data_IF_104984460844
#
_entry.id   IF_104984460844
#
_cell.length_a   1.000
_cell.length_b   1.000
_cell.length_c   1.000
_cell.angle_alpha   90.00
_cell.angle_beta   90.00
_cell.angle_gamma   90.00
#
_symmetry.space_group_name_H-M   'P 1'
#
loop_
_entity.id
_entity.type
_entity.pdbx_description
1 polymer ?
#
# COMPACT_ATOMS: atom_id res chain seq x y z
N UNK A 1 -13.07 -14.19 -11.13
CA UNK A 1 -14.56 -12.97 -10.58
C UNK A 1 -14.30 -12.99 -9.10
N UNK A 2 -14.49 -11.73 -9.20
CA UNK A 2 -14.87 -10.96 -7.32
C UNK A 2 -16.29 -12.24 -6.71
N UNK A 3 -16.15 -12.72 -5.94
CA UNK A 3 -17.33 -13.17 -5.35
C UNK A 3 -18.20 -12.07 -4.38
N UNK A 4 -19.27 -11.36 -4.93
CA UNK A 4 -19.88 -10.20 -4.16
C UNK A 4 -21.21 -10.57 -3.74
N UNK A 5 -21.33 -10.20 -2.42
CA UNK A 5 -22.65 -10.70 -1.48
C UNK A 5 -23.94 -10.50 -2.54
N UNK A 6 -25.02 -11.26 -2.27
CA UNK A 6 -26.36 -10.93 -3.47
C UNK A 6 -26.98 -9.71 -2.97
N UNK A 7 -26.37 -8.87 -2.30
CA UNK A 7 -26.86 -7.59 -2.32
C UNK A 7 -26.36 -6.40 -2.85
N UNK A 8 -25.06 -6.93 -3.22
CA UNK A 8 -24.36 -6.01 -4.01
C UNK A 8 -24.58 -6.11 -5.40
N UNK A 9 -25.11 -5.30 -6.66
CA UNK A 9 -24.93 -5.18 -7.70
C UNK A 9 -23.91 -4.81 -8.52
N UNK A 10 -23.02 -5.15 -9.38
CA UNK A 10 -22.08 -4.89 -9.54
C UNK A 10 -22.03 -3.97 -10.82
N UNK A 11 -21.87 -2.90 -11.17
CA UNK A 11 -21.80 -1.62 -12.32
C UNK A 11 -20.50 -2.08 -12.91
N UNK A 12 -20.12 -2.63 -13.97
CA UNK A 12 -18.94 -3.14 -14.95
C UNK A 12 -18.36 -1.59 -15.27
N UNK A 13 -17.67 -0.87 -15.75
CA UNK A 13 -17.08 0.06 -16.32
C UNK A 13 -15.83 -0.27 -16.78
N UNK A 14 -15.08 0.39 -18.10
CA UNK A 14 -14.14 0.53 -18.89
C UNK A 14 -13.31 0.54 -17.34
N UNK A 15 -12.06 0.32 -17.79
CA UNK A 15 -10.55 0.88 -16.83
C UNK A 15 -10.00 1.27 -17.43
N UNK A 16 -10.14 3.16 -16.41
CA UNK A 16 -9.61 4.02 -17.29
C UNK A 16 -8.45 4.84 -15.93
N UNK A 17 -7.85 5.73 -17.37
CA UNK A 17 -6.83 6.46 -16.63
C UNK A 17 -6.43 8.03 -17.03
N UNK A 18 -6.15 8.92 -15.77
CA UNK A 18 -5.80 10.15 -16.69
C UNK A 18 -7.21 10.77 -16.59
N UNK A 19 -7.45 11.96 -18.52
CA UNK A 19 -8.58 12.37 -18.03
C UNK A 19 -9.77 11.55 -18.21
N UNK A 20 -9.90 10.64 -18.91
CA UNK A 20 -10.64 9.62 -19.11
C UNK A 20 -11.36 9.11 -17.73
N UNK A 21 -10.28 8.48 -16.85
CA UNK A 21 -10.72 8.46 -15.91
C UNK A 21 -11.71 9.14 -14.92
N UNK A 22 -11.00 10.67 -15.00
CA UNK A 22 -12.07 12.34 -14.50
C UNK A 22 -13.23 12.19 -15.09
N UNK A 23 -13.50 11.78 -16.21
CA UNK A 23 -14.95 11.61 -16.89
C UNK A 23 -15.44 11.00 -16.60
N UNK A 24 -15.21 9.62 -16.93
CA UNK A 24 -15.62 8.80 -15.54
C UNK A 24 -16.27 8.93 -14.41
N UNK A 25 -15.34 9.69 -13.52
CA UNK A 25 -15.62 9.67 -12.37
C UNK A 25 -16.75 10.80 -12.16
N UNK A 26 -16.52 11.97 -13.05
CA UNK A 26 -18.12 12.80 -12.84
C UNK A 26 -18.96 12.67 -13.38
N UNK A 27 -19.49 11.67 -13.77
CA UNK A 27 -20.63 11.35 -14.58
C UNK A 27 -21.75 11.50 -13.54
N UNK A 28 -23.15 11.77 -13.69
CA UNK A 28 -23.83 11.92 -12.88
C UNK A 28 -24.15 10.31 -12.59
N UNK A 29 -24.75 10.64 -10.55
CA UNK A 29 -25.09 9.39 -10.33
C UNK A 29 -26.67 9.44 -9.87
N UNK A 30 -27.68 8.67 -10.00
CA UNK A 30 -28.93 8.80 -9.42
C UNK A 30 -29.46 7.83 -9.25
N UNK A 31 -30.53 7.75 -8.27
CA UNK A 31 -31.11 6.48 -7.61
C UNK A 31 -30.12 5.73 -6.38
N UNK A 32 -29.58 6.94 -6.05
CA UNK A 32 -28.60 6.47 -4.18
C UNK A 32 -28.49 7.79 -3.50
N UNK A 33 -28.84 7.37 -2.38
CA UNK A 33 -28.57 8.52 -1.64
C UNK A 33 -27.36 9.11 -0.92
N UNK A 34 -26.14 7.78 -1.33
CA UNK A 34 -24.78 8.55 -0.93
C UNK A 34 -23.91 7.73 -2.30
N UNK A 35 -23.25 8.57 -2.23
CA UNK A 35 -22.01 7.71 -3.29
C UNK A 35 -20.66 7.88 -2.41
N UNK A 36 -19.90 6.83 -2.22
CA UNK A 36 -18.56 6.52 -1.85
C UNK A 36 -17.84 6.49 -3.10
N UNK A 37 -16.97 7.21 -3.32
CA UNK A 37 -15.61 7.13 -4.00
C UNK A 37 -14.51 6.26 -2.89
N UNK A 38 -14.12 5.05 -3.27
CA UNK A 38 -13.25 4.19 -2.52
C UNK A 38 -11.95 4.73 -3.06
N UNK A 39 -11.37 6.03 -3.68
CA UNK A 39 -10.29 6.83 -3.97
C UNK A 39 -11.14 8.06 -4.41
N UNK A 40 -10.37 8.82 -4.64
CA UNK A 40 -10.85 10.72 -4.87
C UNK A 40 -11.50 10.66 -5.59
N UNK A 41 -12.29 9.84 -6.91
CA UNK A 41 -13.81 10.31 -7.60
C UNK A 41 -15.11 10.24 -7.28
N UNK A 42 -14.98 11.47 -7.62
CA UNK A 42 -16.77 11.74 -7.24
C UNK A 42 -17.28 12.19 -7.76
N UNK A 43 -19.03 12.47 -8.26
CA UNK A 43 -19.47 12.77 -9.07
C UNK A 43 -20.09 13.83 -9.40
N UNK A 44 -19.90 15.06 -10.55
CA UNK A 44 -20.51 16.30 -10.80
C UNK A 44 -21.29 16.17 -10.03
N UNK A 45 -22.65 15.60 -10.33
CA UNK A 45 -23.72 15.89 -10.17
C UNK A 45 -24.76 14.38 -9.65
N UNK A 46 -25.89 14.21 -8.75
CA UNK A 46 -25.68 13.14 -8.13
C UNK A 46 -26.47 12.84 -6.91
N UNK A 47 -25.99 11.97 -5.71
CA UNK A 47 -26.74 11.76 -4.65
C UNK A 47 -26.76 13.08 -3.76
N UNK A 48 -27.60 13.35 -2.49
CA UNK A 48 -27.48 14.18 -1.60
C UNK A 48 -26.00 13.95 -0.62
N UNK A 49 -25.59 12.90 -0.92
CA UNK A 49 -24.03 12.65 0.51
C UNK A 49 -23.10 11.74 -0.84
N UNK A 50 -21.95 12.75 -0.83
CA UNK A 50 -21.05 12.59 -1.51
C UNK A 50 -19.57 12.50 -0.50
N UNK A 51 -19.36 10.98 0.20
CA UNK A 51 -17.82 10.19 0.23
C UNK A 51 -16.72 10.01 -0.53
N UNK A 52 -15.51 10.79 -0.01
CA UNK A 52 -14.29 10.47 -1.15
C UNK A 52 -13.43 9.71 -0.12
N UNK A 53 -12.84 8.32 -0.04
CA UNK A 53 -11.26 7.74 0.24
C UNK A 53 -10.77 8.28 -0.32
N UNK A 54 -9.58 9.35 0.50
CA UNK A 54 -8.38 10.02 0.12
C UNK A 54 -7.23 9.00 0.61
N UNK A 55 -6.43 7.93 -0.54
CA UNK A 55 -5.05 6.83 -0.02
C UNK A 55 -3.75 7.78 0.31
N UNK A 56 -3.35 8.18 -0.80
CA UNK A 56 -2.49 9.64 -0.44
C UNK A 56 -2.36 11.00 -1.05
N UNK A 57 -1.45 11.71 -1.33
CA UNK A 57 -1.60 12.90 -1.63
C UNK A 57 0.08 13.69 -2.69
N UNK A 58 0.32 12.16 -2.58
CA UNK A 58 2.08 12.11 -3.42
C UNK A 58 1.56 12.97 -4.67
N UNK A 59 0.66 12.83 -5.56
CA UNK A 59 0.70 13.92 -6.95
C UNK A 59 0.80 15.23 -6.59
N UNK A 60 0.27 15.67 -5.13
CA UNK A 60 0.39 16.85 -4.86
C UNK A 60 1.55 17.41 -4.04
N UNK A 61 2.30 15.96 -3.33
CA UNK A 61 3.33 16.56 -2.68
C UNK A 61 4.77 16.21 -3.27
N UNK A 62 4.77 15.30 -4.21
CA UNK A 62 5.51 15.03 -5.15
C UNK A 62 5.44 14.94 -6.63
N UNK A 63 4.72 16.01 -7.36
CA UNK A 63 4.70 15.91 -8.78
C UNK A 63 6.00 15.61 -9.84
N UNK A 64 6.82 15.51 -9.27
CA UNK A 64 7.50 14.64 -10.13
C UNK A 64 7.74 13.37 -9.98
N UNK A 65 7.41 13.12 -9.48
CA UNK A 65 7.15 11.79 -9.34
C UNK A 65 6.18 10.31 -10.37
N UNK A 66 5.05 11.48 -11.09
CA UNK A 66 4.69 10.69 -12.67
C UNK A 66 5.23 11.54 -13.89
N UNK A 67 4.51 11.16 -14.28
CA UNK A 67 4.57 11.69 -15.85
C UNK A 67 3.48 13.23 -15.50
N UNK A 68 3.32 14.29 -16.17
CA UNK A 68 3.47 15.45 -16.20
C UNK A 68 2.01 15.61 -16.11
N UNK A 69 1.35 14.74 -17.56
CA UNK A 69 0.08 14.86 -17.57
C UNK A 69 -0.62 13.91 -17.34
N UNK A 70 -0.48 12.83 -16.41
CA UNK A 70 -1.06 11.87 -15.51
C UNK A 70 -0.87 12.85 -14.44
N UNK A 71 0.07 13.54 -13.55
CA UNK A 71 0.02 13.31 -12.26
C UNK A 71 -1.18 15.35 -12.37
N UNK A 72 -1.26 16.15 -13.72
CA UNK A 72 -2.53 16.84 -13.88
C UNK A 72 -3.30 16.96 -13.84
N UNK A 73 -3.91 15.20 -14.27
CA UNK A 73 -5.38 14.80 -14.41
C UNK A 73 -5.68 14.73 -12.51
N UNK A 74 -4.60 13.60 -12.27
CA UNK A 74 -5.05 13.27 -11.17
C UNK A 74 -5.08 14.41 -9.84
N UNK A 75 -4.26 15.48 -10.02
CA UNK A 75 -4.74 16.73 -9.28
C UNK A 75 -5.74 17.31 -9.17
N UNK A 76 -6.44 17.37 -10.18
CA UNK A 76 -7.64 18.06 -10.76
C UNK A 76 -8.56 16.89 -9.52
N UNK A 77 -8.70 15.82 -9.58
CA UNK A 77 -9.76 14.95 -9.12
C UNK A 77 -9.41 15.01 -7.79
N UNK A 78 -7.97 15.06 -6.82
CA UNK A 78 -8.12 15.59 -6.17
C UNK A 78 -8.37 16.54 -5.34
N UNK A 79 -8.21 17.62 -5.78
CA UNK A 79 -8.54 18.87 -5.67
C UNK A 79 -9.62 18.94 -4.85
N UNK A 80 -10.38 18.45 -6.28
CA UNK A 80 -11.90 18.27 -6.16
C UNK A 80 -12.86 18.04 -5.42
N UNK A 81 -12.42 16.72 -5.20
CA UNK A 81 -12.76 15.51 -4.17
C UNK A 81 -12.59 16.48 -2.70
N UNK A 82 -10.82 17.08 -2.58
CA UNK A 82 -11.16 17.80 -1.30
C UNK A 82 -12.05 18.61 -1.02
N UNK A 83 -12.46 19.40 -1.85
CA UNK A 83 -13.25 20.63 -2.03
C UNK A 83 -14.86 20.69 -1.65
N UNK A 84 -15.19 19.11 -2.60
CA UNK A 84 -16.64 19.08 -2.72
C UNK A 84 -17.02 18.11 -2.21
N UNK A 85 -16.28 16.84 -2.06
CA UNK A 85 -16.84 15.53 -0.75
C UNK A 85 -17.63 16.36 0.62
N UNK A 86 -18.79 15.54 0.97
CA UNK A 86 -19.31 16.02 1.69
C UNK A 86 -18.51 15.56 3.20
N UNK A 87 -18.07 14.31 3.26
CA UNK A 87 -17.40 13.64 3.73
C UNK A 87 -15.69 13.14 2.80
N UNK A 88 -15.01 13.29 3.86
CA UNK A 88 -13.43 13.32 3.52
C UNK A 88 -13.13 11.98 4.59
N UNK A 89 -12.70 10.79 3.65
CA UNK A 89 -12.03 9.68 4.59
C UNK A 89 -10.41 9.46 4.44
N UNK A 90 -9.76 9.52 5.42
CA UNK A 90 -8.37 9.17 5.40
C UNK A 90 -7.70 7.94 5.87
N UNK A 91 -7.10 7.15 5.06
CA UNK A 91 -6.57 6.02 5.09
C UNK A 91 -5.51 5.52 6.45
N UNK A 92 -5.01 6.95 6.99
CA UNK A 92 -3.90 7.40 7.69
C UNK A 92 -3.94 8.58 8.59
N UNK A 93 -3.68 8.86 9.92
CA UNK A 93 -3.48 9.95 10.44
C UNK A 93 -2.61 10.84 9.33
N UNK A 94 -1.61 10.36 8.96
CA UNK A 94 -0.57 10.99 8.19
C UNK A 94 -1.64 11.64 6.94
N UNK A 95 -2.01 10.23 6.60
CA UNK A 95 -2.95 11.56 4.96
C UNK A 95 -4.54 12.56 5.53
N UNK A 96 -4.53 12.26 6.89
CA UNK A 96 -5.81 13.19 7.35
C UNK A 96 -5.23 14.53 7.56
N UNK A 97 -3.72 14.55 8.29
CA UNK A 97 -2.92 15.65 8.18
C UNK A 97 -2.18 16.29 6.75
N UNK A 98 -1.67 15.65 6.22
CA UNK A 98 -2.10 16.08 4.25
C UNK A 98 -3.00 16.96 4.05
N UNK A 99 -4.51 16.30 4.16
CA UNK A 99 -5.74 16.65 3.62
C UNK A 99 -5.75 18.05 4.39
N UNK A 100 -5.90 18.19 5.78
CA UNK A 100 -5.90 19.03 6.63
C UNK A 100 -5.23 20.25 6.21
N UNK A 101 -3.89 20.19 5.72
CA UNK A 101 -2.66 21.00 5.19
C UNK A 101 -2.82 21.76 4.09
N UNK A 102 -3.34 20.86 3.20
CA UNK A 102 -4.05 21.39 1.66
C UNK A 102 -5.08 22.10 1.56
N UNK A 103 -6.06 21.89 2.40
CA UNK A 103 -7.77 22.21 2.04
C UNK A 103 -8.14 22.55 2.88
N UNK A 104 -7.64 22.88 4.16
CA UNK A 104 -8.22 23.51 4.99
C UNK A 104 -9.42 22.61 5.93
N UNK A 105 -9.53 20.97 5.53
CA UNK A 105 -10.57 20.64 5.74
C UNK A 105 -10.15 19.16 6.91
N UNK A 106 -10.83 19.03 7.78
CA UNK A 106 -10.83 17.80 8.48
C UNK A 106 -11.24 16.25 8.11
N UNK A 107 -10.50 15.05 8.26
CA UNK A 107 -10.93 13.86 7.40
C UNK A 107 -10.79 12.47 8.46
N UNK A 108 -12.15 11.88 8.50
CA UNK A 108 -12.31 10.61 9.94
C UNK A 108 -11.08 9.90 9.38
N UNK A 109 -10.42 9.21 9.88
CA UNK A 109 -9.66 8.39 9.94
C UNK A 109 -9.94 6.85 9.91
N UNK A 110 -9.68 6.03 8.63
CA UNK A 110 -10.39 4.79 8.52
C UNK A 110 -9.21 3.98 8.17
N UNK A 111 -8.38 3.29 9.21
CA UNK A 111 -7.08 2.23 8.71
C UNK A 111 -8.00 1.30 7.79
N UNK A 112 -6.48 0.94 7.03
CA UNK A 112 -6.91 -0.08 5.90
C UNK A 112 -6.72 -1.65 6.74
N UNK A 113 -6.73 -2.59 6.09
CA UNK A 113 -5.99 -4.00 6.81
C UNK A 113 -5.63 -4.72 5.95
N UNK A 114 -4.49 -5.58 6.11
CA UNK A 114 -4.02 -6.79 4.83
C UNK A 114 -5.05 -7.32 4.26
N UNK A 115 -4.87 -7.45 2.84
CA UNK A 115 -5.27 -7.96 2.28
C UNK A 115 -5.90 -9.92 2.69
N UNK A 116 -7.13 -10.13 2.23
CA UNK A 116 -7.35 -11.75 2.98
C UNK A 116 -6.76 -13.09 3.03
N UNK A 117 -6.22 -12.84 1.59
CA UNK A 117 -4.78 -13.73 1.55
C UNK A 117 -3.69 -13.24 2.25
N UNK A 118 -3.11 -12.35 2.91
CA UNK A 118 -2.16 -12.02 3.44
C UNK A 118 -2.31 -13.09 4.87
N UNK A 119 -1.26 -14.26 5.02
CA UNK A 119 -1.44 -15.01 6.42
C UNK A 119 -0.09 -15.69 5.95
N UNK A 120 -0.09 -16.25 6.77
CA UNK A 120 1.27 -17.21 6.71
C UNK A 120 1.22 -19.05 6.00
N UNK A 121 2.23 -19.15 4.87
CA UNK A 121 2.17 -19.87 3.74
C UNK A 121 2.25 -21.31 4.52
N UNK A 122 2.22 -22.12 3.94
CA UNK A 122 2.52 -23.82 4.72
C UNK A 122 3.95 -23.92 3.91
N UNK A 123 4.92 -24.79 4.75
CA UNK A 123 6.01 -25.19 4.13
C UNK A 123 6.37 -25.92 2.86
N UNK A 124 5.21 -26.30 2.30
CA UNK A 124 5.19 -26.78 1.16
C UNK A 124 4.74 -25.71 0.34
N UNK A 125 4.29 -24.69 0.52
CA UNK A 125 3.74 -23.54 -0.52
C UNK A 125 5.23 -22.63 -0.49
N UNK A 126 5.59 -22.61 0.49
CA UNK A 126 6.96 -22.15 0.18
C UNK A 126 8.19 -22.53 -0.22
N UNK A 127 8.36 -24.00 -0.61
CA UNK A 127 9.09 -25.07 -1.07
C UNK A 127 8.76 -24.86 -2.69
N UNK A 128 7.33 -24.75 -2.87
CA UNK A 128 7.16 -24.85 -4.41
C UNK A 128 7.61 -24.03 -5.21
N UNK A 129 6.51 -22.36 -4.35
CA UNK A 129 7.45 -20.98 -4.74
C UNK A 129 8.52 -20.75 -5.01
N UNK A 130 9.98 -21.30 -4.02
CA UNK A 130 10.94 -21.44 -4.36
C UNK A 130 11.47 -21.51 -5.40
N UNK A 131 11.04 -22.99 -6.30
CA UNK A 131 11.19 -24.01 -7.12
C UNK A 131 10.41 -22.90 -8.15
N UNK A 132 9.08 -22.47 -8.47
CA UNK A 132 8.78 -21.78 -9.32
C UNK A 132 9.09 -20.66 -9.84
N UNK A 133 9.87 -19.77 -9.12
CA UNK A 133 10.29 -18.77 -9.13
C UNK A 133 12.32 -18.28 -8.96
N UNK A 134 12.88 -19.99 -9.09
CA UNK A 134 14.28 -19.32 -8.96
C UNK A 134 14.51 -19.61 -7.67
N UNK A 135 14.18 -19.11 -6.93
CA UNK A 135 14.38 -18.07 -5.54
C UNK A 135 15.55 -18.76 -5.15
N UNK A 136 16.15 -17.86 -4.80
CA UNK A 136 17.85 -17.59 -3.77
C UNK A 136 17.67 -18.34 -2.56
N UNK A 137 18.18 -19.43 -1.48
CA UNK A 137 18.24 -19.97 -0.14
C UNK A 137 18.02 -18.11 0.70
N UNK A 138 18.65 -17.47 0.55
CA UNK A 138 18.92 -15.95 1.25
C UNK A 138 18.56 -14.89 0.49
N UNK A 139 17.11 -14.29 0.46
CA UNK A 139 16.84 -12.98 -0.21
C UNK A 139 16.35 -11.96 0.36
N UNK A 140 16.65 -10.28 0.15
CA UNK A 140 15.73 -9.47 0.38
C UNK A 140 14.72 -9.41 -0.70
N UNK A 141 13.82 -9.39 -0.37
CA UNK A 141 12.43 -9.13 -1.08
C UNK A 141 11.53 -7.35 -0.69
N UNK A 142 10.99 -7.20 -2.06
CA UNK A 142 10.21 -5.84 -1.78
C UNK A 142 9.32 -6.20 -3.13
N UNK A 143 7.85 -6.16 -2.51
CA UNK A 143 6.37 -6.36 -3.63
C UNK A 143 6.09 -5.10 -3.64
N UNK A 144 6.26 -4.58 -5.10
CA UNK A 144 5.34 -3.48 -5.40
C UNK A 144 5.64 -2.93 -6.44
N UNK A 145 4.88 -1.84 -7.31
CA UNK A 145 5.29 -1.45 -8.03
C UNK A 145 6.89 -0.80 -8.50
N UNK A 146 7.61 -0.54 -9.35
CA UNK A 146 8.97 -0.27 -9.39
C UNK A 146 8.73 1.37 -9.59
N UNK A 147 8.67 2.08 -8.78
CA UNK A 147 8.63 3.54 -8.85
C UNK A 147 9.31 4.56 -8.18
N UNK A 148 9.82 5.69 -8.78
CA UNK A 148 10.86 6.63 -7.84
C UNK A 148 10.49 7.00 -6.36
N UNK A 149 9.45 6.57 -6.32
CA UNK A 149 8.75 7.41 -4.34
C UNK A 149 9.30 5.58 -4.12
N UNK A 150 9.66 4.52 -4.17
CA UNK A 150 9.84 3.08 -3.65
C UNK A 150 11.35 3.35 -3.10
N UNK A 151 12.07 3.77 -3.90
CA UNK A 151 13.52 3.76 -3.43
C UNK A 151 14.25 2.34 -3.88
N UNK A 152 13.82 1.92 -4.60
CA UNK A 152 14.48 0.43 -4.48
C UNK A 152 15.48 0.07 -4.79
N UNK A 153 16.81 1.62 -5.17
CA UNK A 153 18.32 1.63 -5.50
C UNK A 153 18.52 1.47 -4.34
N UNK A 154 18.42 2.80 -2.95
CA UNK A 154 18.93 2.16 -1.94
C UNK A 154 18.94 0.94 -1.31
N UNK A 155 17.44 0.13 -1.20
CA UNK A 155 18.07 -1.17 -1.01
C UNK A 155 18.46 -2.05 -1.61
N UNK A 156 18.64 -1.85 -3.34
CA UNK A 156 20.09 -2.77 -3.59
C UNK A 156 21.59 -2.33 -3.47
N UNK A 157 21.57 -1.14 -3.21
CA UNK A 157 23.21 -1.09 -2.31
C UNK A 157 23.27 -1.41 -1.42
N UNK A 158 22.03 -1.26 -0.23
CA UNK A 158 22.28 -1.77 0.81
C UNK A 158 22.74 -3.68 1.05
N UNK A 159 21.37 -4.43 0.06
CA UNK A 159 21.94 -5.67 -0.50
C UNK A 159 23.13 -6.23 -1.12
N UNK A 160 23.42 -5.45 -1.89
CA UNK A 160 24.55 -5.44 -2.44
C UNK A 160 26.37 -5.51 -1.55
N UNK A 161 25.73 -4.61 -0.46
CA UNK A 161 27.07 -4.39 0.61
C UNK A 161 27.07 -5.16 1.87
N UNK A 162 25.62 -5.91 1.82
CA UNK A 162 25.72 -7.44 2.64
C UNK A 162 25.86 -8.98 2.17
N UNK A 163 26.11 -8.86 0.61
CA UNK A 163 26.40 -10.18 -0.50
C UNK A 163 24.77 -11.08 -0.25
N UNK A 164 23.46 -10.34 -0.04
CA UNK A 164 22.54 -10.49 -0.32
C UNK A 164 21.80 -10.57 -1.58
N UNK A 165 21.39 -11.84 -2.06
CA UNK A 165 20.83 -10.96 -3.52
C UNK A 165 18.57 -10.17 -3.04
N UNK A 166 18.87 -9.33 -4.40
CA UNK A 166 17.47 -8.50 -3.84
C UNK A 166 16.40 -9.01 -4.85
N UNK A 167 15.45 -9.24 -4.08
CA UNK A 167 14.20 -10.09 -5.23
C UNK A 167 13.11 -8.75 -5.46
N UNK A 168 12.99 -8.46 -6.58
CA UNK A 168 11.78 -7.59 -6.72
C UNK A 168 10.94 -7.93 -7.46
N UNK A 169 9.48 -7.88 -6.96
CA UNK A 169 8.33 -8.59 -6.91
C UNK A 169 7.44 -7.59 -7.26
N UNK A 170 6.72 -7.64 -9.13
CA UNK A 170 5.56 -6.43 -9.12
C UNK A 170 5.62 -6.01 -10.91
N UNK A 171 4.81 -4.74 -11.02
CA UNK A 171 4.99 -4.16 -12.56
C UNK A 171 6.55 -3.55 -12.16
N UNK A 172 7.15 -3.22 -13.32
CA UNK A 172 8.67 -2.72 -13.45
C UNK A 172 9.89 -3.42 -13.25
N UNK A 173 9.14 -4.47 -12.34
CA UNK A 173 10.60 -5.36 -11.62
C UNK A 173 11.62 -6.20 -12.62
N UNK A 174 11.22 -5.94 -13.88
CA UNK A 174 11.86 -6.60 -14.94
C UNK A 174 12.10 -5.53 -16.30
N UNK A 175 11.96 -4.12 -15.89
CA UNK A 175 11.85 -2.83 -17.03
C UNK A 175 13.44 -2.25 -16.21
N UNK A 176 13.65 -1.26 -17.34
CA UNK A 176 15.08 -0.52 -17.10
C UNK A 176 15.45 0.35 -15.92
N UNK A 177 13.82 0.79 -15.27
CA UNK A 177 13.88 1.43 -14.23
C UNK A 177 14.60 0.55 -12.46
N UNK A 178 14.39 -0.64 -13.16
CA UNK A 178 15.24 -1.46 -11.63
C UNK A 178 16.55 -1.78 -11.81
N UNK A 179 17.03 -1.89 -10.63
CA UNK A 179 18.54 -2.07 -10.09
C UNK A 179 18.76 -2.90 -10.66
N UNK A 180 19.79 -2.86 -11.65
CA UNK A 180 20.70 -3.94 -12.55
C UNK A 180 21.02 -5.13 -11.24
N UNK A 181 21.31 -4.86 -10.50
CA UNK A 181 21.86 -6.06 -9.13
C UNK A 181 20.57 -6.30 -8.41
N UNK A 182 19.46 -5.89 -9.01
CA UNK A 182 18.19 -7.02 -8.60
C UNK A 182 17.69 -7.74 -9.61
N UNK A 183 16.83 -8.84 -8.70
CA UNK A 183 16.51 -9.87 -9.37
C UNK A 183 14.96 -9.81 -9.59
N UNK A 184 14.29 -9.18 -11.17
CA UNK A 184 13.05 -8.68 -10.88
C UNK A 184 12.71 -10.20 -11.53
N UNK A 185 11.40 -10.38 -10.67
CA UNK A 185 10.15 -11.58 -10.80
C UNK A 185 9.31 -11.02 -12.22
N UNK A 186 8.62 -9.78 -12.24
CA UNK A 186 7.73 -9.27 -12.54
C UNK A 186 6.44 -9.11 -12.30
N UNK A 187 4.93 -10.02 -13.00
CA UNK A 187 4.15 -9.97 -11.95
C UNK A 187 3.96 -11.47 -11.29
N UNK A 188 3.71 -11.31 -10.08
CA UNK A 188 3.60 -12.59 -9.31
C UNK A 188 2.17 -12.96 -9.11
N UNK A 189 1.59 -13.89 -9.29
CA UNK A 189 0.61 -14.33 -9.04
C UNK A 189 -0.25 -13.90 -7.32
N UNK A 190 -1.53 -13.36 -7.12
CA UNK A 190 -1.73 -13.38 -5.72
C UNK A 190 -1.71 -14.71 -5.16
N UNK A 191 -1.62 -15.44 -4.81
CA UNK A 191 -1.94 -16.87 -4.59
C UNK A 191 -0.40 -17.48 -3.92
N UNK A 192 0.48 -16.75 -4.74
CA UNK A 192 1.94 -17.32 -4.52
C UNK A 192 2.26 -15.72 -3.51
N UNK A 193 1.96 -15.21 -3.66
CA UNK A 193 2.38 -14.00 -2.28
C UNK A 193 2.84 -14.37 -0.59
N UNK A 194 1.85 -15.04 -0.68
CA UNK A 194 1.78 -15.68 1.23
C UNK A 194 3.05 -16.17 0.99
N UNK A 195 3.32 -17.07 0.23
CA UNK A 195 4.62 -18.27 -0.07
C UNK A 195 6.04 -17.33 -0.35
N UNK A 196 5.39 -16.42 -1.39
CA UNK A 196 6.92 -15.30 -1.65
C UNK A 196 7.31 -14.64 -0.06
N UNK A 197 6.22 -14.21 0.67
CA UNK A 197 6.86 -13.04 1.84
C UNK A 197 7.87 -14.30 2.68
N UNK A 198 7.06 -15.65 2.88
CA UNK A 198 6.98 -16.45 3.54
C UNK A 198 8.62 -17.08 3.44
N UNK A 199 9.03 -16.55 2.18
CA UNK A 199 10.26 -17.46 1.76
C UNK A 199 11.38 -16.54 1.29
N UNK A 200 11.15 -15.36 2.16
CA UNK A 200 12.09 -13.97 2.19
C UNK A 200 12.83 -13.99 3.37
N UNK A 201 14.37 -13.94 3.59
CA UNK A 201 14.95 -13.47 4.43
C UNK A 201 14.36 -12.19 5.47
N UNK A 202 14.29 -11.17 4.65
CA UNK A 202 13.63 -10.10 5.10
C UNK A 202 12.96 -9.52 3.79
N UNK A 203 12.24 -8.41 4.44
CA UNK A 203 10.88 -7.51 3.31
C UNK A 203 11.68 -5.76 3.52
N UNK A 204 11.85 -5.42 2.68
CA UNK A 204 12.08 -4.07 2.56
C UNK A 204 11.53 -2.77 2.08
N UNK A 205 11.17 -1.68 2.62
CA UNK A 205 10.31 -0.96 1.66
C UNK A 205 11.17 0.34 2.20
N UNK A 206 11.88 0.80 1.30
CA UNK A 206 12.45 2.26 1.57
C UNK A 206 11.61 3.52 1.29
N UNK A 207 10.60 3.57 0.93
CA UNK A 207 10.03 4.20 0.39
C UNK A 207 9.75 5.30 0.85
N UNK A 208 9.77 6.60 -0.11
CA UNK A 208 10.40 8.49 0.41
C UNK A 208 8.96 9.07 0.95
N UNK A 209 7.68 8.32 0.31
CA UNK A 209 6.60 8.50 0.85
C UNK A 209 4.98 7.27 0.92
N UNK A 210 4.50 7.31 1.98
CA UNK A 210 3.05 6.48 1.68
C UNK A 210 2.42 7.05 2.63
N UNK A 211 1.03 6.76 2.21
CA UNK A 211 -0.17 7.54 2.86
C UNK A 211 -0.27 6.55 3.36
N UNK A 212 -0.87 4.69 3.24
CA UNK A 212 -0.59 3.84 3.89
C UNK A 212 0.20 2.99 4.40
N UNK A 213 0.43 2.28 3.32
CA UNK A 213 1.86 1.28 3.05
C UNK A 213 1.07 -0.36 3.27
N UNK A 214 0.30 -0.82 2.08
CA UNK A 214 -0.70 -1.93 2.43
C UNK A 214 1.08 -3.20 2.37
N UNK A 215 2.01 -3.07 1.29
CA UNK A 215 2.80 -3.96 0.92
C UNK A 215 3.26 -4.24 2.33
N UNK A 216 4.29 -3.07 3.50
CA UNK A 216 4.65 -3.88 4.98
C UNK A 216 3.72 -4.88 5.18
N UNK A 217 2.58 -4.20 5.20
CA UNK A 217 1.58 -4.31 6.83
C UNK A 217 0.92 -6.29 5.96
N UNK A 218 0.68 -6.54 4.48
CA UNK A 218 1.05 -7.82 4.01
C UNK A 218 1.92 -8.59 4.07
N UNK A 219 2.55 -8.21 4.14
CA UNK A 219 4.69 -9.03 4.48
C UNK A 219 4.50 -9.50 5.81
N UNK A 220 3.97 -8.32 6.76
CA UNK A 220 3.74 -8.42 7.99
C UNK A 220 2.90 -9.45 8.89
N UNK A 221 1.31 -9.72 7.77
CA UNK A 221 0.28 -10.67 8.12
C UNK A 221 0.91 -11.66 7.47
N UNK A 222 1.88 -12.19 6.84
CA UNK A 222 2.21 -13.22 6.32
C UNK A 222 3.42 -13.42 7.17
N UNK A 223 4.43 -13.34 8.18
CA UNK A 223 4.92 -13.37 9.33
C UNK A 223 6.14 -13.25 8.64
N UNK A 224 6.31 -12.09 7.11
CA UNK A 224 7.58 -11.99 7.44
C UNK A 224 8.75 -10.93 8.25
N UNK A 225 9.45 -11.02 8.04
CA UNK A 225 10.31 -9.72 8.93
C UNK A 225 10.97 -8.68 8.17
N UNK A 226 9.94 -7.51 8.73
CA UNK A 226 10.04 -6.00 7.77
C UNK A 226 10.80 -5.02 7.92
N UNK A 227 11.65 -4.55 7.00
CA UNK A 227 12.24 -3.43 7.39
C UNK A 227 11.32 -2.12 6.90
N UNK A 228 11.17 -1.16 7.25
CA UNK A 228 10.53 -0.29 6.50
C UNK A 228 10.74 1.47 6.55
N UNK A 229 10.97 1.96 5.95
CA UNK A 229 11.53 3.84 6.09
C UNK A 229 10.21 4.32 6.57
N UNK A 230 10.59 4.79 7.79
CA UNK A 230 10.48 6.08 8.80
C UNK A 230 9.81 7.73 8.14
N UNK A 231 8.99 7.21 7.07
CA UNK A 231 8.11 8.48 6.33
C UNK A 231 6.48 7.96 6.25
N UNK A 232 5.65 9.38 5.98
CA UNK A 232 4.60 9.12 6.19
C UNK A 232 3.28 8.28 6.87
N UNK A 233 2.88 7.60 6.64
CA UNK A 233 2.19 7.19 7.14
C UNK A 233 2.96 5.45 7.69
N UNK A 234 3.69 5.24 7.54
CA UNK A 234 4.82 3.66 7.88
C UNK A 234 4.78 3.76 9.36
N UNK A 235 5.47 4.96 10.04
CA UNK A 235 5.35 4.53 11.61
C UNK A 235 4.27 4.27 12.45
N UNK A 236 3.24 5.13 12.07
CA UNK A 236 1.74 4.50 12.78
C UNK A 236 1.35 3.38 12.17
N UNK A 237 1.60 2.70 10.98
CA UNK A 237 0.89 1.60 10.46
C UNK A 237 1.07 0.40 10.34
N UNK A 238 3.07 0.52 10.71
CA UNK A 238 3.33 -1.05 11.05
C UNK A 238 4.15 -0.76 12.47
N UNK A 239 4.07 -0.23 13.21
CA UNK A 239 4.18 0.38 14.78
C UNK A 239 5.49 -0.46 14.88
N UNK A 240 5.08 -1.87 15.70
CA UNK A 240 6.60 -2.67 16.83
C UNK A 240 6.44 -3.40 15.69
N UNK A 241 5.88 -4.03 14.50
CA UNK A 241 5.86 -5.08 13.70
C UNK A 241 7.14 -5.07 12.48
N UNK A 242 7.32 -3.71 12.73
CA UNK A 242 8.69 -3.57 11.95
C UNK A 242 9.89 -2.83 12.04
N UNK A 243 11.06 -3.03 11.51
CA UNK A 243 11.76 -1.91 12.13
C UNK A 243 12.04 -0.31 11.05
N UNK A 244 12.28 0.38 11.48
CA UNK A 244 12.10 1.97 10.77
C UNK A 244 12.97 2.51 10.54
N UNK A 245 13.41 2.68 9.55
CA UNK A 245 15.05 3.72 9.25
C UNK A 245 14.60 4.85 7.95
N UNK A 246 15.89 5.62 8.41
CA UNK A 246 15.36 6.80 7.91
C UNK A 246 15.44 6.50 6.09
N UNK A 247 15.26 7.32 5.53
CA UNK A 247 14.90 6.99 3.47
C UNK A 247 16.15 7.18 2.82
N UNK A 248 17.13 7.61 3.37
CA UNK A 248 18.31 8.52 2.68
C UNK A 248 19.66 8.03 2.86
N UNK A 249 20.13 6.93 3.71
CA UNK A 249 21.37 6.76 3.91
C UNK A 249 21.02 5.63 3.92
N UNK A 250 22.12 4.73 3.15
CA UNK A 250 22.61 3.07 2.78
C UNK A 250 22.53 2.32 4.24
N UNK A 251 24.02 3.09 4.99
CA UNK A 251 24.94 2.32 5.85
C UNK A 251 23.70 2.19 6.83
N UNK A 252 22.23 3.18 7.01
CA UNK A 252 21.41 2.92 8.41
C UNK A 252 20.60 1.23 7.83
N UNK A 253 20.43 1.40 6.69
CA UNK A 253 19.88 0.12 6.29
C UNK A 253 20.32 -0.68 5.72
N UNK A 254 21.71 -1.02 6.30
CA UNK A 254 23.00 -2.20 6.20
C UNK A 254 23.13 -2.68 7.39
N UNK A 255 22.79 -1.73 8.10
CA UNK A 255 22.96 -1.58 10.19
C UNK A 255 21.68 -2.20 10.26
N UNK A 256 20.31 -1.74 9.49
CA UNK A 256 19.10 -2.54 10.40
C UNK A 256 19.12 -3.99 9.69
N UNK A 257 19.51 -4.06 8.41
CA UNK A 257 19.05 -5.55 7.69
C UNK A 257 20.17 -7.00 8.21
N UNK A 258 21.15 -6.23 8.63
CA UNK A 258 22.66 -6.90 8.88
C UNK A 258 22.36 -8.11 9.55
N UNK A 259 21.20 -7.53 11.17
CA UNK A 259 21.04 -8.91 12.64
C UNK A 259 19.87 -9.96 11.74
N UNK A 260 19.16 -9.44 10.82
CA UNK A 260 17.84 -10.08 10.25
C UNK A 260 18.66 -10.90 9.13
N UNK A 261 19.58 -10.83 8.21
CA UNK A 261 20.24 -11.72 7.41
C UNK A 261 20.79 -12.42 8.03
N UNK A 262 21.68 -12.53 9.37
CA UNK A 262 22.29 -13.29 9.86
C UNK A 262 21.93 -13.87 10.71
N UNK A 263 20.99 -13.24 11.52
CA UNK A 263 20.75 -14.07 12.58
C UNK A 263 18.74 -14.55 12.97
N UNK A 264 18.84 -15.90 12.69
CA UNK A 264 17.19 -16.12 12.94
C UNK A 264 16.56 -16.17 13.98
N UNK A 265 17.55 -16.15 15.24
CA UNK A 265 16.56 -15.45 16.47
C UNK A 265 15.96 -14.26 16.03
N UNK A 266 16.67 -13.00 15.52
CA UNK A 266 16.41 -11.75 15.66
C UNK A 266 15.12 -11.76 14.64
N UNK A 267 15.58 -12.55 13.19
CA UNK A 267 14.19 -12.79 12.41
C UNK A 267 12.68 -13.18 12.84
N UNK A 268 12.82 -14.47 13.70
CA UNK A 268 11.65 -14.72 14.45
C UNK A 268 11.35 -14.14 15.82
N UNK A 269 11.82 -13.28 16.23
CA UNK A 269 11.82 -12.36 16.95
C UNK A 269 10.25 -10.91 16.61
N UNK A 270 11.19 -10.75 15.13
CA UNK A 270 10.34 -9.63 14.67
C UNK A 270 9.20 -10.23 14.11
N UNK A 271 9.00 -11.61 13.44
CA UNK A 271 8.46 -11.89 12.56
C UNK A 271 6.82 -12.08 13.62
N UNK A 272 7.56 -12.34 14.67
CA UNK A 272 6.16 -12.93 15.98
C UNK A 272 5.73 -11.12 16.10
N UNK A 273 6.80 -10.14 16.39
CA UNK A 273 5.88 -8.84 16.55
C UNK A 273 5.10 -8.77 15.18
N UNK A 274 5.78 -8.82 14.20
CA UNK A 274 4.76 -8.59 12.81
C UNK A 274 3.17 -9.32 12.94
N UNK A 275 3.84 -10.17 12.73
CA UNK A 275 2.35 -10.92 13.31
C UNK A 275 1.26 -10.73 14.17
N UNK A 276 1.46 -9.74 15.51
CA UNK A 276 0.67 -9.97 16.44
C UNK A 276 0.55 -8.36 16.03
N UNK A 277 1.29 -7.62 15.67
CA UNK A 277 0.39 -6.50 14.61
C UNK A 277 -0.60 -6.16 13.71
N UNK A 278 -0.07 -7.11 13.21
CA UNK A 278 -1.05 -6.79 11.43
C UNK A 278 -2.54 -8.21 11.97
N UNK A 279 -2.60 -8.65 13.68
CA UNK A 279 -3.81 -9.23 13.34
C UNK A 279 -4.68 -8.11 14.02
N UNK A 280 -4.64 -7.04 14.53
CA UNK A 280 -5.39 -5.98 15.21
C UNK A 280 -5.71 -5.34 14.21
N UNK A 281 -5.16 -5.38 12.72
CA UNK A 281 -5.76 -4.61 11.69
C UNK A 281 -6.20 -4.91 10.95
N UNK A 282 -7.90 -5.58 11.03
CA UNK A 282 -8.91 -5.84 10.34
C UNK A 282 -9.78 -4.97 9.30
N UNK A 283 -10.48 -5.88 8.84
CA UNK A 283 -11.45 -5.36 7.76
C UNK A 283 -13.03 -4.70 8.17
N UNK A 284 -13.07 -5.56 9.66
CA UNK A 284 -14.12 -5.58 10.33
C UNK A 284 -14.31 -3.83 10.89
N UNK A 285 -13.00 -3.68 11.41
CA UNK A 285 -12.56 -1.94 12.42
C UNK A 285 -12.47 -1.29 11.08
N UNK A 286 -12.41 -1.83 9.56
CA UNK A 286 -12.43 -0.64 8.87
C UNK A 286 -13.79 -0.23 8.40
N UNK A 287 -14.61 -1.71 8.02
CA UNK A 287 -16.21 -1.00 7.92
C UNK A 287 -16.80 -0.24 9.05
N UNK A 288 -16.27 -1.06 10.08
CA UNK A 288 -17.22 0.02 11.57
C UNK A 288 -16.62 1.60 11.48
N UNK A 289 -15.88 1.62 11.32
CA UNK A 289 -15.49 3.09 11.51
C UNK A 289 -16.07 3.81 10.02
N UNK A 290 -15.61 3.14 9.04
CA UNK A 290 -16.51 3.34 7.23
C UNK A 290 -17.83 3.67 7.84
N UNK A 291 -18.82 2.83 8.37
CA UNK A 291 -20.07 3.42 9.00
C UNK A 291 -20.08 4.23 9.78
N UNK A 292 -19.36 4.21 10.90
CA UNK A 292 -19.43 5.53 11.60
C UNK A 292 -19.42 7.09 11.02
N UNK A 293 -18.36 7.18 10.04
CA UNK A 293 -18.20 8.40 9.26
C UNK A 293 -19.51 8.74 8.39
N UNK A 294 -20.35 7.55 8.01
CA UNK A 294 -21.66 8.19 7.38
C UNK A 294 -22.35 8.40 8.46
N UNK A 295 -22.62 8.13 9.37
CA UNK A 295 -23.49 8.25 10.40
C UNK A 295 -23.66 9.97 11.00
N UNK A 296 -22.33 10.23 10.97
CA UNK A 296 -21.92 11.71 11.33
C UNK A 296 -22.23 12.64 10.09
N UNK A 297 -22.59 12.36 9.32
CA UNK A 297 -23.86 13.16 8.24
C UNK A 297 -25.12 12.97 8.11
N UNK A 298 -25.40 11.91 8.97
CA UNK A 298 -26.90 12.00 8.96
C UNK A 298 -27.20 10.83 8.34
N UNK A 299 -26.58 9.88 7.75
CA UNK A 299 -27.47 8.47 7.15
C UNK A 299 -27.65 7.69 8.35
N UNK A 300 -28.55 7.04 8.53
CA UNK A 300 -29.17 6.38 9.42
C UNK A 300 -29.79 5.00 8.47
N UNK A 301 -28.96 3.82 9.03
CA UNK A 301 -29.82 2.10 8.60
C UNK A 301 -30.22 1.35 9.77
#
# INVERSE_FOLDING_TARGET
MIDLPDEITPVRRPVASGVVRAGFGALPRTGCDVFHGLDVDIPLFGPAVTVATVHDLSVLDMPSASSRFRAAGESVLVRRALRKADVLVAVSEFTAERIAAVSGRDAVVVELAPAAWARPATESDVSAVRVKYDLPEQFILQVGTVEPRKNVGLVAEAADELGVPFVLAGAGSKGPSAPTTARGLGYVDVADLPALYGAATVTAYASVYEGYGLPPVEAMACGGAVVASAVGALPQVVGDGAVLVGPDRVADWVEALRPLVRETAARAELSARALRHAAGLTWAATAERTVAAYRDVGLSW
#
